data_IF_280344913193
#
_entry.id   IF_280344913193
#
_cell.length_a   1.000
_cell.length_b   1.000
_cell.length_c   1.000
_cell.angle_alpha   90.00
_cell.angle_beta   90.00
_cell.angle_gamma   90.00
#
_symmetry.space_group_name_H-M   'P 1'
#
loop_
_entity.id
_entity.type
_entity.pdbx_description
1 polymer ?
#
# COMPACT_ATOMS: atom_id res chain seq x y z
N UNK A 1 1.81 -15.76 -22.12
CA UNK A 1 0.34 -15.74 -22.85
C UNK A 1 0.53 -15.22 -24.18
N UNK A 2 -0.28 -15.21 -24.97
CA UNK A 2 0.14 -15.20 -26.54
C UNK A 2 -0.75 -13.52 -26.36
N UNK A 3 -0.05 -12.03 -26.58
CA UNK A 3 0.10 -11.18 -26.54
C UNK A 3 -0.94 -11.04 -27.85
N UNK A 4 -0.80 -11.62 -28.90
CA UNK A 4 -1.83 -11.77 -30.23
C UNK A 4 -3.29 -11.61 -29.81
N UNK A 5 -3.84 -12.34 -28.40
CA UNK A 5 -4.97 -12.35 -27.57
C UNK A 5 -5.39 -10.60 -27.16
N UNK A 6 -4.71 -9.81 -27.21
CA UNK A 6 -4.92 -8.67 -26.62
C UNK A 6 -6.16 -8.10 -27.03
N UNK A 7 -6.11 -7.38 -28.13
CA UNK A 7 -7.27 -6.86 -29.11
C UNK A 7 -8.56 -7.77 -28.80
N UNK A 8 -8.33 -9.55 -28.94
CA UNK A 8 -9.51 -9.98 -28.55
C UNK A 8 -10.29 -9.51 -27.15
N UNK A 9 -9.30 -9.85 -26.29
CA UNK A 9 -9.77 -9.91 -25.00
C UNK A 9 -9.94 -8.27 -24.17
N UNK A 10 -9.66 -7.32 -24.94
CA UNK A 10 -10.01 -5.54 -24.85
C UNK A 10 -11.78 -5.73 -24.92
N UNK A 11 -11.77 -5.96 -26.64
CA UNK A 11 -13.08 -6.17 -27.11
C UNK A 11 -14.24 -6.95 -25.79
N UNK A 12 -13.54 -8.35 -25.53
CA UNK A 12 -14.49 -9.25 -24.73
C UNK A 12 -14.93 -8.48 -23.70
N UNK A 13 -13.73 -7.87 -22.89
CA UNK A 13 -13.93 -6.65 -21.59
C UNK A 13 -15.06 -5.97 -21.85
N UNK A 14 -14.82 -5.26 -22.71
CA UNK A 14 -15.78 -3.91 -22.82
C UNK A 14 -17.34 -4.42 -22.89
N UNK A 15 -17.45 -5.20 -23.80
CA UNK A 15 -18.67 -5.79 -24.64
C UNK A 15 -19.55 -6.69 -24.49
N UNK A 16 -18.42 -7.61 -24.13
CA UNK A 16 -19.40 -9.09 -23.71
C UNK A 16 -20.64 -9.16 -23.06
N UNK A 17 -21.71 -10.02 -23.32
CA UNK A 17 -23.30 -10.13 -22.70
C UNK A 17 -23.22 -10.52 -21.37
N UNK A 18 -21.96 -11.68 -21.72
CA UNK A 18 -21.93 -12.32 -20.17
C UNK A 18 -20.87 -11.40 -19.12
N UNK A 19 -21.57 -11.68 -18.14
CA UNK A 19 -20.37 -10.92 -17.03
C UNK A 19 -19.10 -12.00 -16.80
N UNK A 20 -19.00 -13.28 -16.60
CA UNK A 20 -18.17 -14.32 -16.31
C UNK A 20 -17.52 -13.76 -17.45
N UNK A 21 -17.31 -13.84 -19.21
CA UNK A 21 -16.74 -13.37 -20.08
C UNK A 21 -15.94 -12.05 -20.04
N UNK A 22 -16.58 -11.08 -19.31
CA UNK A 22 -15.45 -10.01 -19.10
C UNK A 22 -14.91 -9.62 -18.21
N UNK A 23 -14.95 -10.27 -17.21
CA UNK A 23 -14.01 -10.85 -15.38
C UNK A 23 -13.40 -11.63 -16.20
N UNK A 24 -13.19 -12.78 -16.60
CA UNK A 24 -12.10 -13.60 -17.41
C UNK A 24 -11.10 -12.96 -18.36
N UNK A 25 -11.54 -11.93 -19.46
CA UNK A 25 -10.69 -11.19 -19.94
C UNK A 25 -10.28 -10.10 -19.45
N UNK A 26 -10.95 -9.46 -18.81
CA UNK A 26 -9.90 -8.48 -17.72
C UNK A 26 -8.90 -9.08 -17.01
N UNK A 27 -9.04 -10.27 -16.19
CA UNK A 27 -7.95 -10.43 -15.85
C UNK A 27 -6.69 -11.20 -16.39
N UNK A 28 -7.51 -11.87 -17.48
CA UNK A 28 -6.58 -12.09 -18.64
C UNK A 28 -5.40 -10.93 -18.91
N UNK A 29 -5.84 -10.07 -19.27
CA UNK A 29 -5.02 -8.10 -20.03
C UNK A 29 -4.31 -7.78 -18.47
N UNK A 30 -4.69 -8.23 -17.32
CA UNK A 30 -4.01 -7.94 -16.16
C UNK A 30 -2.75 -8.85 -16.40
N UNK A 31 -2.56 -9.99 -16.87
CA UNK A 31 -1.46 -10.86 -16.37
C UNK A 31 -0.55 -10.58 -17.64
N UNK A 32 -1.19 -10.65 -18.29
CA UNK A 32 -0.41 -10.15 -20.03
C UNK A 32 -0.14 -8.75 -19.83
N UNK A 33 0.16 -8.19 -18.76
CA UNK A 33 0.55 -6.51 -18.32
C UNK A 33 0.34 -5.65 -19.78
N UNK A 34 -1.43 -5.81 -20.26
CA UNK A 34 -2.05 -4.67 -20.58
C UNK A 34 -2.12 -3.26 -20.29
N UNK A 35 -1.01 -2.35 -20.46
CA UNK A 35 -1.15 -1.44 -19.31
C UNK A 35 -1.61 -0.12 -19.61
N UNK A 36 -2.72 -0.30 -21.33
CA UNK A 36 -3.43 0.51 -21.60
C UNK A 36 -4.89 0.64 -20.93
N UNK A 37 -4.62 -0.86 -20.70
CA UNK A 37 -6.37 -1.03 -19.85
C UNK A 37 -6.74 -0.30 -18.36
N UNK A 38 -4.98 0.26 -18.01
CA UNK A 38 -5.24 0.67 -16.51
C UNK A 38 -5.97 1.80 -16.54
N UNK A 39 -6.13 2.78 -17.16
CA UNK A 39 -7.55 3.79 -17.10
C UNK A 39 -9.06 3.42 -16.72
N UNK A 40 -9.12 2.15 -18.06
CA UNK A 40 -10.14 1.46 -17.66
C UNK A 40 -10.36 0.97 -16.70
N UNK A 41 -9.50 0.19 -16.07
CA UNK A 41 -9.96 -0.47 -14.63
C UNK A 41 -9.55 0.76 -13.53
N UNK A 42 -9.25 1.57 -13.55
CA UNK A 42 -9.50 2.87 -12.27
C UNK A 42 -10.72 3.08 -12.89
N UNK A 43 -11.43 3.34 -13.96
CA UNK A 43 -12.34 3.72 -13.86
C UNK A 43 -14.19 3.01 -13.77
N UNK A 44 -13.59 1.25 -13.70
CA UNK A 44 -13.99 0.43 -13.40
C UNK A 44 -14.07 0.32 -11.71
N UNK A 45 -12.98 0.59 -10.83
CA UNK A 45 -12.82 0.16 -9.75
C UNK A 45 -13.84 1.83 -8.84
N UNK A 46 -13.13 2.96 -9.44
CA UNK A 46 -14.04 4.21 -9.06
C UNK A 46 -16.14 3.77 -9.05
N UNK A 47 -16.11 3.36 -9.99
CA UNK A 47 -17.72 3.06 -9.71
C UNK A 47 -18.27 1.37 -9.19
N UNK A 48 -17.42 1.21 -8.30
CA UNK A 48 -17.47 -0.17 -7.75
C UNK A 48 -18.73 0.36 -6.64
N UNK A 49 -19.35 1.26 -6.71
CA UNK A 49 -21.29 1.32 -6.04
C UNK A 49 -22.35 0.77 -6.85
N UNK A 50 -21.85 1.12 -8.13
CA UNK A 50 -22.52 0.37 -9.10
C UNK A 50 -22.35 -0.73 -9.80
N UNK A 51 -21.16 -1.24 -10.15
CA UNK A 51 -20.90 -3.40 -10.60
C UNK A 51 -20.07 -3.62 -9.64
N UNK A 52 -20.01 -4.02 -9.24
CA UNK A 52 -19.21 -4.94 -7.80
C UNK A 52 -18.01 -5.92 -8.54
N UNK A 53 -18.47 -6.43 -9.12
CA UNK A 53 -18.06 -7.84 -10.26
C UNK A 53 -17.51 -7.15 -10.99
N UNK A 54 -17.53 -6.06 -11.62
CA UNK A 54 -16.25 -5.22 -12.66
C UNK A 54 -15.49 -4.80 -11.64
N UNK A 55 -15.60 -3.82 -10.79
CA UNK A 55 -14.44 -3.58 -9.43
C UNK A 55 -13.93 -4.69 -9.40
N UNK A 56 -14.30 -5.67 -9.28
CA UNK A 56 -13.37 -6.54 -8.16
C UNK A 56 -12.32 -7.17 -9.16
N UNK A 57 -12.85 -7.34 -10.25
CA UNK A 57 -11.78 -7.96 -11.38
C UNK A 57 -10.75 -6.53 -12.11
N UNK A 58 -11.50 -5.51 -11.68
CA UNK A 58 -10.59 -4.37 -12.20
C UNK A 58 -9.43 -4.35 -11.40
N UNK A 59 -9.97 -4.86 -9.71
CA UNK A 59 -8.71 -4.59 -8.25
C UNK A 59 -7.28 -5.47 -8.67
N UNK A 60 -8.15 -6.56 -9.00
CA UNK A 60 -7.15 -7.67 -9.43
C UNK A 60 -6.41 -7.55 -10.83
N UNK A 61 -6.69 -6.92 -11.90
CA UNK A 61 -6.22 -7.01 -12.81
C UNK A 61 -5.23 -5.80 -12.49
N UNK A 62 -5.25 -4.71 -11.78
CA UNK A 62 -4.58 -3.32 -11.50
C UNK A 62 -3.64 -4.22 -10.47
N UNK A 63 -3.51 -4.98 -9.91
CA UNK A 63 -2.74 -5.77 -9.13
C UNK A 63 -2.02 -6.37 -10.16
N UNK A 64 -2.41 -7.05 -10.89
CA UNK A 64 -1.57 -7.84 -11.58
C UNK A 64 -0.37 -7.36 -13.00
N UNK A 65 -1.02 -5.46 -13.69
CA UNK A 65 -0.44 -4.78 -14.14
C UNK A 65 0.57 -4.48 -13.22
N UNK A 66 0.38 -4.45 -12.38
CA UNK A 66 1.73 -3.67 -11.24
C UNK A 66 2.26 -1.95 -11.86
N UNK A 67 1.05 -1.70 -12.77
CA UNK A 67 1.37 -0.19 -12.50
C UNK A 67 0.83 0.44 -11.42
N UNK A 68 1.86 1.80 -11.71
CA UNK A 68 2.19 2.57 -10.18
C UNK A 68 0.82 3.63 -10.52
N UNK A 69 0.25 3.89 -11.49
CA UNK A 69 -0.99 4.62 -12.32
C UNK A 69 -2.20 3.94 -11.50
N UNK A 70 -2.23 2.76 -11.23
CA UNK A 70 -3.90 1.88 -10.59
C UNK A 70 -3.87 2.51 -9.21
N UNK A 71 -2.75 2.52 -8.48
CA UNK A 71 -2.47 2.13 -7.01
C UNK A 71 -3.20 3.75 -6.10
N UNK A 72 -3.61 4.82 -6.54
CA UNK A 72 -4.19 5.56 -6.19
C UNK A 72 -5.70 5.41 -5.99
N UNK A 73 -6.30 4.35 -6.65
CA UNK A 73 -7.58 4.22 -7.04
C UNK A 73 -7.98 2.97 -5.79
N UNK A 74 -7.02 2.44 -6.04
CA UNK A 74 -6.67 1.07 -4.74
C UNK A 74 -6.78 1.59 -3.51
N UNK A 75 -5.80 2.73 -3.29
CA UNK A 75 -5.95 3.05 -1.79
C UNK A 75 -7.05 4.17 -1.50
N UNK A 76 -8.03 4.44 -2.44
CA UNK A 76 -9.53 5.27 -2.46
C UNK A 76 -10.14 4.17 -2.02
N UNK A 77 -10.05 2.83 -3.00
CA UNK A 77 -11.19 1.78 -2.20
C UNK A 77 -10.94 1.32 -1.06
N UNK A 78 -9.70 0.83 -0.71
CA UNK A 78 -9.11 1.07 0.96
C UNK A 78 -9.29 1.85 1.46
N UNK A 79 -9.42 3.03 1.73
CA UNK A 79 -10.03 4.05 2.88
C UNK A 79 -11.25 3.72 2.95
N UNK A 80 -12.12 3.26 1.61
CA UNK A 80 -13.71 3.21 1.62
C UNK A 80 -14.07 1.93 2.53
N UNK A 81 -13.00 1.41 3.28
CA UNK A 81 -12.98 -0.44 3.67
C UNK A 81 -13.63 -1.22 2.23
N UNK A 82 -13.80 -1.07 0.72
CA UNK A 82 -14.59 -1.83 0.17
C UNK A 82 -13.46 -2.85 -0.02
N UNK A 83 -13.78 -4.19 0.23
CA UNK A 83 -13.10 -5.53 0.24
C UNK A 83 -11.49 -5.51 0.34
N UNK A 84 -11.61 -5.25 1.89
CA UNK A 84 -10.28 -4.56 1.95
C UNK A 84 -9.25 -5.78 1.64
N UNK A 85 -9.59 -7.15 1.84
CA UNK A 85 -8.55 -8.57 1.42
C UNK A 85 -7.91 -8.09 -0.15
N UNK A 86 -8.98 -7.93 -1.29
CA UNK A 86 -8.89 -7.82 -2.66
C UNK A 86 -8.18 -6.69 -2.77
N UNK A 87 -8.30 -5.56 -2.15
CA UNK A 87 -7.28 -4.38 -2.16
C UNK A 87 -6.02 -4.35 -1.78
N UNK A 88 -5.79 -4.94 -0.34
CA UNK A 88 -4.77 -5.56 0.55
C UNK A 88 -3.91 -6.32 -0.87
N UNK A 89 -4.25 -7.55 -1.04
CA UNK A 89 -3.79 -8.50 -2.22
C UNK A 89 -2.83 -7.73 -3.89
N UNK A 90 -4.07 -6.61 -3.93
CA UNK A 90 -3.77 -6.04 -5.30
C UNK A 90 -2.59 -5.19 -4.88
N UNK A 91 -2.63 -4.01 -3.87
CA UNK A 91 -1.28 -3.63 -3.52
C UNK A 91 -0.14 -4.24 -3.25
N UNK A 92 -0.02 -5.38 -2.65
CA UNK A 92 1.09 -6.37 -2.64
C UNK A 92 1.19 -7.06 -4.14
N UNK A 93 0.47 -7.04 -4.84
CA UNK A 93 0.81 -7.89 -6.40
C UNK A 93 1.99 -6.46 -6.83
N UNK A 94 1.11 -4.90 -6.61
CA UNK A 94 2.14 -3.88 -7.03
C UNK A 94 3.29 -3.70 -6.86
N UNK A 95 3.20 -4.51 -5.88
CA UNK A 95 5.26 -4.07 -5.56
C UNK A 95 5.23 -2.87 -4.67
N UNK A 96 7.22 -2.85 -4.92
CA UNK A 96 7.64 -1.63 -4.12
C UNK A 96 6.99 -0.21 -4.08
N UNK A 97 6.57 0.06 -5.35
CA UNK A 97 5.63 1.51 -5.85
C UNK A 97 4.51 1.54 -5.19
N UNK A 98 3.88 0.31 -4.90
CA UNK A 98 2.51 0.31 -4.05
C UNK A 98 2.67 0.67 -2.66
N UNK A 99 4.23 -0.23 -1.82
CA UNK A 99 4.50 -0.05 -0.90
C UNK A 99 4.73 1.50 0.06
N UNK A 100 5.63 2.25 -0.84
CA UNK A 100 6.12 3.80 -1.37
C UNK A 100 4.57 4.52 -0.83
N UNK A 101 3.79 4.98 -1.68
CA UNK A 101 2.14 5.01 -2.08
C UNK A 101 1.29 4.73 -0.46
N UNK A 102 1.48 3.37 -0.11
CA UNK A 102 1.11 2.64 0.96
C UNK A 102 1.32 3.87 2.41
N UNK A 103 2.43 3.75 2.70
CA UNK A 103 3.33 4.70 3.75
C UNK A 103 2.93 5.80 3.92
N UNK A 104 3.07 6.61 2.85
CA UNK A 104 3.01 8.09 2.50
C UNK A 104 1.13 8.37 2.62
N UNK A 105 0.60 7.51 2.38
CA UNK A 105 -0.81 7.44 2.35
C UNK A 105 -1.30 7.42 3.82
N UNK A 106 -0.77 6.07 4.78
CA UNK A 106 -1.06 6.24 5.90
C UNK A 106 -0.41 7.16 6.63
N UNK A 107 0.85 7.75 6.56
CA UNK A 107 1.22 8.89 7.12
C UNK A 107 0.59 10.09 7.38
N UNK A 108 -0.42 10.35 6.34
CA UNK A 108 -1.22 11.41 5.84
C UNK A 108 -2.79 11.87 7.33
N UNK A 109 -2.98 10.37 7.29
CA UNK A 109 -4.09 9.37 7.41
C UNK A 109 -4.05 8.66 8.59
N UNK A 110 -3.30 8.95 9.91
CA UNK A 110 -2.89 8.52 10.99
C UNK A 110 -3.47 7.33 11.92
N UNK A 111 -5.22 8.03 11.61
CA UNK A 111 -6.45 7.37 12.19
C UNK A 111 -6.76 6.47 11.48
N UNK A 112 -6.25 6.08 10.41
CA UNK A 112 -6.55 4.64 9.85
C UNK A 112 -5.56 3.52 10.39
N UNK A 113 -4.77 3.76 10.95
CA UNK A 113 -4.03 2.66 12.01
C UNK A 113 -4.35 2.05 13.15
N UNK A 114 -5.41 2.87 13.61
CA UNK A 114 -6.47 2.71 14.54
C UNK A 114 -7.15 1.18 13.92
N UNK A 115 -7.80 1.01 12.57
CA UNK A 115 -8.17 0.12 11.98
C UNK A 115 -7.79 -0.96 11.66
N UNK A 116 -8.43 -1.93 12.18
CA UNK A 116 -8.16 -3.48 11.44
C UNK A 116 -7.57 -3.47 10.34
N UNK A 117 -8.32 -3.36 9.38
CA UNK A 117 -7.80 -2.96 7.98
C UNK A 117 -6.62 -3.04 7.49
N UNK A 118 -6.12 -1.44 8.20
CA UNK A 118 -4.66 -1.07 8.53
C UNK A 118 -3.81 -2.10 8.57
N UNK A 119 -3.86 -2.73 10.03
CA UNK A 119 -3.29 -3.75 10.43
C UNK A 119 -2.78 -5.16 9.26
N UNK A 120 -4.23 -5.37 8.99
CA UNK A 120 -4.44 -6.44 7.58
C UNK A 120 -3.13 -6.15 6.58
N UNK A 121 -3.61 -5.35 5.90
CA UNK A 121 -2.75 -4.12 4.62
C UNK A 121 -1.23 -4.37 4.67
N UNK A 122 -0.96 -3.80 6.00
CA UNK A 122 0.59 -3.60 6.28
C UNK A 122 1.04 -5.00 6.58
N UNK A 123 0.66 -6.19 6.92
CA UNK A 123 1.17 -7.66 7.62
C UNK A 123 0.75 -7.93 6.23
N UNK A 124 0.15 -7.96 5.47
CA UNK A 124 0.31 -8.31 4.08
C UNK A 124 1.34 -8.48 3.50
N UNK A 125 1.94 -6.66 3.31
CA UNK A 125 3.06 -6.47 2.99
C UNK A 125 4.06 -7.13 3.14
N UNK A 126 5.03 -7.75 1.80
CA UNK A 126 6.65 -8.20 2.29
C UNK A 126 7.45 -7.23 2.81
N UNK A 127 8.37 -7.83 3.77
CA UNK A 127 9.36 -6.85 4.34
C UNK A 127 10.39 -6.36 3.31
N UNK A 128 10.49 -7.08 2.34
CA UNK A 128 11.45 -6.38 1.63
C UNK A 128 10.91 -5.49 0.51
N UNK A 129 9.72 -5.11 0.54
CA UNK A 129 8.66 -4.03 -0.29
C UNK A 129 8.64 -2.96 0.67
N UNK A 130 8.38 -3.53 2.10
CA UNK A 130 8.07 -2.27 3.15
C UNK A 130 9.28 -1.38 3.61
N UNK A 131 9.92 -2.21 3.92
CA UNK A 131 11.09 -1.63 4.78
C UNK A 131 12.00 -0.61 3.82
N UNK A 132 12.28 -0.32 2.50
CA UNK A 132 12.99 0.21 1.79
C UNK A 132 12.01 1.78 1.97
N UNK A 133 10.86 1.25 1.52
CA UNK A 133 9.57 2.12 1.20
C UNK A 133 9.41 3.25 2.68
N UNK A 134 9.93 2.98 3.51
CA UNK A 134 9.78 3.35 5.02
C UNK A 134 11.08 4.19 5.10
N UNK A 135 12.16 3.27 4.90
CA UNK A 135 13.51 4.13 4.86
C UNK A 135 13.81 5.67 4.14
N UNK A 136 13.13 5.17 2.35
CA UNK A 136 13.21 6.35 1.91
C UNK A 136 12.56 7.51 2.32
N UNK A 137 11.15 7.13 3.00
CA UNK A 137 10.15 8.03 3.54
C UNK A 137 10.70 8.95 4.27
N UNK A 138 11.67 8.18 5.58
CA UNK A 138 12.11 8.76 6.69
C UNK A 138 13.82 9.72 6.24
N UNK A 139 14.00 9.72 5.03
CA UNK A 139 14.87 9.79 4.53
C UNK A 139 15.03 11.28 4.24
N UNK A 140 13.63 11.18 3.37
CA UNK A 140 12.59 12.25 2.64
C UNK A 140 12.92 13.58 3.75
N UNK A 141 12.15 13.32 4.90
CA UNK A 141 12.10 13.57 6.51
C UNK A 141 13.46 13.93 7.10
N UNK A 142 14.22 13.96 6.71
CA UNK A 142 15.67 14.58 7.58
C UNK A 142 15.31 15.46 8.20
N UNK A 143 15.46 16.62 7.17
CA UNK A 143 15.32 17.96 7.58
C UNK A 143 14.17 18.14 7.66
N UNK A 144 12.75 17.58 8.03
CA UNK A 144 11.90 18.42 8.03
C UNK A 144 11.51 19.00 9.69
N UNK A 145 10.87 20.09 9.86
CA UNK A 145 10.11 20.29 11.19
C UNK A 145 9.36 19.67 11.97
N UNK A 146 8.75 19.43 11.62
CA UNK A 146 7.65 18.06 11.67
C UNK A 146 8.13 16.50 11.74
N UNK A 147 9.42 16.06 11.56
CA UNK A 147 10.24 15.13 11.64
C UNK A 147 9.59 14.16 13.01
N UNK A 148 9.80 14.36 13.77
CA UNK A 148 9.04 13.95 15.14
C UNK A 148 7.86 13.50 15.02
N UNK A 149 6.63 14.13 15.09
CA UNK A 149 5.46 13.45 14.78
C UNK A 149 5.21 12.80 13.64
N UNK A 150 5.82 12.63 12.21
CA UNK A 150 5.85 12.01 11.43
C UNK A 150 6.38 10.39 11.41
N UNK A 151 7.74 10.22 11.95
CA UNK A 151 8.49 9.34 12.38
C UNK A 151 7.90 8.55 13.77
N UNK A 152 7.25 9.02 14.05
CA UNK A 152 6.11 7.92 15.15
C UNK A 152 5.09 7.46 14.70
N UNK A 153 4.31 8.18 13.36
CA UNK A 153 3.41 7.64 13.15
C UNK A 153 4.00 6.21 12.05
N UNK A 154 5.18 6.51 11.40
CA UNK A 154 5.82 5.21 10.74
C UNK A 154 6.21 4.28 11.68
N UNK A 155 7.00 4.73 12.90
CA UNK A 155 7.35 3.76 13.87
C UNK A 155 5.35 2.98 13.92
N UNK A 156 4.33 4.02 14.25
CA UNK A 156 2.85 3.35 14.24
C UNK A 156 2.55 2.11 13.17
N UNK A 157 2.55 2.34 12.52
CA UNK A 157 2.47 1.61 10.79
C UNK A 157 3.47 0.09 10.83
N UNK A 158 4.53 0.15 11.97
CA UNK A 158 5.34 -1.06 12.33
C UNK A 158 5.11 -1.76 13.45
N UNK A 159 4.21 -1.09 14.02
CA UNK A 159 3.75 -1.85 15.44
C UNK A 159 4.02 -2.89 15.63
N UNK A 160 3.27 -4.05 14.80
CA UNK A 160 3.08 -5.06 15.51
C UNK A 160 4.06 -5.98 14.17
N UNK A 161 4.96 -5.60 13.41
CA UNK A 161 5.70 -5.78 12.31
C UNK A 161 7.39 -5.96 12.70
N UNK A 162 7.43 -6.98 13.68
CA UNK A 162 8.37 -7.54 14.33
C UNK A 162 10.17 -7.57 13.99
N UNK A 163 9.83 -8.19 12.47
CA UNK A 163 10.85 -8.44 11.64
C UNK A 163 10.92 -6.61 11.01
N UNK A 164 10.44 -5.70 11.23
CA UNK A 164 10.72 -4.48 10.74
C UNK A 164 11.07 -3.26 11.70
N UNK A 165 10.15 -3.57 12.92
CA UNK A 165 10.36 -2.60 14.07
C UNK A 165 11.70 -1.85 14.24
N UNK A 166 12.34 -3.10 14.63
CA UNK A 166 13.92 -2.70 15.03
C UNK A 166 14.56 -1.87 13.74
N UNK A 167 14.60 -2.23 12.55
CA UNK A 167 15.41 -1.94 11.86
C UNK A 167 14.36 -0.18 11.23
N UNK A 168 13.46 0.06 11.50
CA UNK A 168 12.80 1.50 11.37
C UNK A 168 12.91 2.15 12.65
N UNK A 169 12.78 1.40 13.65
CA UNK A 169 13.47 2.42 14.65
C UNK A 169 15.44 2.79 14.76
N UNK A 170 16.01 1.74 13.89
CA UNK A 170 17.21 2.21 14.37
C UNK A 170 17.61 3.25 12.70
N UNK A 171 17.03 3.26 11.80
CA UNK A 171 16.95 4.01 10.99
C UNK A 171 16.24 5.36 11.32
N UNK A 172 15.27 5.74 12.03
CA UNK A 172 14.70 6.87 12.32
C UNK A 172 15.97 7.78 13.29
N UNK A 173 17.14 6.89 14.40
CA UNK A 173 18.33 7.32 15.13
C UNK A 173 18.98 7.94 13.78
N UNK A 174 19.33 6.81 12.84
CA UNK A 174 20.72 7.76 11.92
C UNK A 174 20.14 8.67 10.98
N UNK A 175 18.62 8.78 10.80
CA UNK A 175 18.86 9.46 10.13
C UNK A 175 18.67 11.12 10.90
N UNK A 176 17.90 11.01 11.96
CA UNK A 176 17.93 12.08 13.29
C UNK A 176 18.90 11.66 14.44
N UNK A 177 20.27 11.90 14.61
CA UNK A 177 21.28 11.64 16.06
C UNK A 177 20.48 12.21 16.84
N UNK A 178 20.45 11.94 18.07
CA UNK A 178 20.04 12.63 19.39
C UNK A 178 18.27 12.30 19.24
N UNK A 179 17.91 11.86 18.70
CA UNK A 179 16.55 12.33 18.93
C UNK A 179 15.89 11.90 19.78
N UNK A 180 16.69 10.79 20.52
CA UNK A 180 16.73 9.80 22.03
C UNK A 180 16.30 10.90 23.27
N UNK A 181 17.17 12.24 22.83
CA UNK A 181 17.26 13.03 24.18
C UNK A 181 16.40 14.21 23.86
N UNK A 182 15.39 14.55 22.61
CA UNK A 182 15.01 15.26 22.51
C UNK A 182 13.43 15.51 23.77
N UNK A 183 13.10 16.86 23.90
CA UNK A 183 12.72 17.60 25.13
C UNK A 183 11.76 17.44 24.46
N UNK A 184 10.25 17.33 24.93
CA UNK A 184 8.90 17.54 24.61
C UNK A 184 8.19 16.51 24.66
N UNK A 185 6.32 16.74 24.50
CA UNK A 185 5.62 15.44 24.41
C UNK A 185 5.67 14.93 23.30
N UNK A 186 5.84 14.94 22.25
CA UNK A 186 6.14 14.57 20.96
C UNK A 186 7.16 13.30 21.08
N UNK A 187 8.31 14.05 21.17
CA UNK A 187 9.38 13.89 21.66
C UNK A 187 9.58 12.33 22.44
N UNK A 188 8.58 12.76 23.65
CA UNK A 188 8.67 11.68 24.57
C UNK A 188 7.65 10.21 24.20
N UNK A 189 7.00 10.22 23.62
CA UNK A 189 6.02 9.81 22.28
C UNK A 189 6.83 8.55 21.79
N UNK A 190 7.82 9.38 20.92
CA UNK A 190 8.58 9.16 19.98
C UNK A 190 9.73 7.72 20.60
N UNK A 191 9.95 8.22 21.38
CA UNK A 191 11.13 7.50 22.21
C UNK A 191 10.70 6.73 23.51
N UNK A 192 9.34 6.26 24.06
CA UNK A 192 8.92 5.09 24.04
C UNK A 192 8.40 3.95 23.07
N UNK A 193 8.26 4.19 21.84
CA UNK A 193 8.26 3.63 20.71
C UNK A 193 9.08 3.07 20.06
N UNK A 194 10.37 3.89 19.83
CA UNK A 194 12.10 3.54 19.85
C UNK A 194 12.47 2.52 20.53
N UNK A 195 12.05 2.55 22.39
CA UNK A 195 12.28 1.65 23.10
C UNK A 195 11.52 0.08 22.93
N UNK A 196 10.70 0.50 22.65
CA UNK A 196 9.55 -1.09 22.63
C UNK A 196 10.55 -1.40 21.08
N UNK A 197 10.35 -0.53 20.36
CA UNK A 197 10.58 -1.54 19.01
C UNK A 197 12.49 -2.56 18.96
N UNK A 198 13.06 -1.73 19.69
CA UNK A 198 13.95 -2.05 19.67
C UNK A 198 14.50 -3.04 21.09
N UNK A 199 12.88 -3.37 22.04
CA UNK A 199 12.70 -4.76 22.92
C UNK A 199 12.01 -5.88 22.01
N UNK A 200 11.33 -5.77 20.77
CA UNK A 200 11.14 -6.82 19.94
C UNK A 200 11.88 -7.11 19.45
N UNK A 201 12.83 -6.92 18.79
CA UNK A 201 13.95 -7.31 17.72
C UNK A 201 15.52 -8.34 18.55
N UNK A 202 14.99 -8.34 20.41
CA UNK A 202 15.68 -8.93 20.76
C UNK A 202 14.95 -9.75 21.63
N UNK A 203 13.80 -10.60 21.62
CA UNK A 203 13.28 -11.21 21.48
C UNK A 203 12.98 -12.62 20.64
#
# INVERSE_FOLDING_TARGET
GDVEAIPLLRAAHAGDVTTEVRDAAGRALGRLGDGDMVDSFVAALARRRDDHAAARTAAHALGQLGDVRGVDALLAAYESAWLPEVVSEALVAVGPAASAQLVAFLEDRPKLLDRSTARAVIAAQRATDLLPALQARLDELAGAADFVPRATVLLKIVEERTDLAEAVALAIVQVRPGIETEAGRDAATLRRRLAAAAAVGRA
#
